data_IF_178119041784
#
_entry.id   IF_178119041784
#
_cell.length_a   1.000
_cell.length_b   1.000
_cell.length_c   1.000
_cell.angle_alpha   90.00
_cell.angle_beta   90.00
_cell.angle_gamma   90.00
#
_symmetry.space_group_name_H-M   'P 1'
#
loop_
_entity.id
_entity.type
_entity.pdbx_description
1 polymer ?
#
# COMPACT_ATOMS: atom_id res chain seq x y z
N UNK A 1 -15.56 15.35 -20.43
CA UNK A 1 -15.00 16.55 -19.90
C UNK A 1 -14.95 16.22 -18.74
N UNK A 2 -13.52 16.53 -18.03
CA UNK A 2 -13.78 16.83 -16.75
C UNK A 2 -13.69 18.47 -16.43
N UNK A 3 -14.61 19.25 -15.86
CA UNK A 3 -14.98 19.78 -15.56
C UNK A 3 -13.59 20.75 -14.94
N UNK A 4 -12.53 21.63 -15.26
CA UNK A 4 -11.56 22.23 -14.70
C UNK A 4 -12.21 22.95 -13.40
N UNK A 5 -11.71 22.48 -12.73
CA UNK A 5 -11.91 22.91 -10.97
C UNK A 5 -11.32 24.09 -10.81
N UNK A 6 -11.54 25.04 -10.48
CA UNK A 6 -11.06 26.43 -10.37
C UNK A 6 -9.42 25.90 -9.37
N UNK A 7 -8.42 26.28 -10.08
CA UNK A 7 -7.67 26.34 -8.52
C UNK A 7 -7.95 27.14 -7.51
N UNK A 8 -8.14 27.11 -6.35
CA UNK A 8 -8.15 27.94 -5.13
C UNK A 8 -7.03 29.37 -5.11
N UNK A 9 -6.93 30.38 -4.80
CA UNK A 9 -5.58 31.58 -4.59
C UNK A 9 -4.77 30.70 -3.81
N UNK A 10 -5.30 30.15 -2.27
CA UNK A 10 -4.55 29.82 -1.48
C UNK A 10 -3.83 28.58 -1.73
N UNK A 11 -4.09 28.10 -2.87
CA UNK A 11 -3.02 26.90 -3.68
C UNK A 11 -2.04 27.62 -4.62
N UNK A 12 -2.16 28.42 -5.55
CA UNK A 12 -1.11 29.38 -6.04
C UNK A 12 -0.27 29.75 -4.98
N UNK A 13 -0.57 30.69 -4.34
CA UNK A 13 -0.32 31.57 -2.94
C UNK A 13 1.15 30.11 -2.29
N UNK A 14 0.60 29.44 -1.77
CA UNK A 14 1.02 28.48 -1.12
C UNK A 14 2.37 27.96 -2.15
N UNK A 15 1.76 27.54 -3.78
CA UNK A 15 2.85 26.77 -4.49
C UNK A 15 3.91 28.01 -4.35
N UNK A 16 3.83 29.18 -4.80
CA UNK A 16 4.50 30.47 -4.71
C UNK A 16 5.91 30.56 -3.41
N UNK A 17 5.07 30.17 -2.24
CA UNK A 17 5.76 29.97 -0.68
C UNK A 17 6.99 28.87 -1.16
N UNK A 18 6.53 27.73 -1.34
CA UNK A 18 6.97 26.65 -1.72
C UNK A 18 8.31 27.07 -2.53
N UNK A 19 8.01 27.38 -3.76
CA UNK A 19 8.84 27.66 -4.53
C UNK A 19 10.19 28.64 -3.73
N UNK A 20 10.04 29.40 -3.18
CA UNK A 20 10.59 30.69 -2.21
C UNK A 20 11.42 29.54 -1.35
N UNK A 21 10.88 28.95 -0.90
CA UNK A 21 11.50 27.86 0.40
C UNK A 21 12.89 26.83 -0.60
N UNK A 22 12.08 26.28 -1.35
CA UNK A 22 13.29 25.73 -2.47
C UNK A 22 14.28 26.42 -2.69
N UNK A 23 14.12 27.20 -3.84
CA UNK A 23 14.80 27.97 -4.27
C UNK A 23 16.24 29.37 -4.04
N UNK A 24 15.18 30.37 -2.83
CA UNK A 24 15.76 31.45 -2.20
C UNK A 24 16.72 31.20 -1.41
N UNK A 25 16.79 29.54 -0.67
CA UNK A 25 18.04 28.89 0.46
C UNK A 25 18.76 29.20 -0.28
N UNK A 26 19.72 28.80 -1.88
CA UNK A 26 20.97 29.18 -2.11
C UNK A 26 21.47 30.73 -1.93
N UNK A 27 20.49 31.29 -2.08
CA UNK A 27 20.97 32.81 -2.28
C UNK A 27 21.10 33.40 -0.46
N UNK A 28 20.51 32.67 0.33
CA UNK A 28 20.61 33.24 1.88
C UNK A 28 22.05 32.29 2.34
N UNK A 29 22.86 33.08 2.81
CA UNK A 29 23.87 33.03 3.83
C UNK A 29 23.37 31.67 4.48
N UNK A 30 24.07 30.53 4.77
CA UNK A 30 23.46 29.39 5.98
C UNK A 30 23.80 30.04 7.17
N UNK A 31 23.03 29.26 8.39
CA UNK A 31 23.61 29.21 9.70
C UNK A 31 24.98 29.13 10.09
N UNK A 32 25.77 29.23 11.10
CA UNK A 32 27.08 29.14 11.16
C UNK A 32 27.31 27.30 11.43
N UNK A 33 26.54 26.82 12.01
CA UNK A 33 26.62 25.48 12.05
C UNK A 33 26.29 24.50 11.21
N UNK A 34 25.55 25.12 10.08
CA UNK A 34 25.17 24.12 8.94
C UNK A 34 25.61 24.87 7.62
N UNK A 35 25.93 23.63 6.70
CA UNK A 35 26.93 23.56 5.52
C UNK A 35 25.55 24.48 4.26
N UNK A 36 26.09 24.67 3.32
CA UNK A 36 24.80 25.69 2.81
C UNK A 36 24.35 24.49 2.07
N UNK A 37 24.94 23.38 1.31
CA UNK A 37 23.68 22.62 1.14
C UNK A 37 23.11 21.80 1.63
N UNK A 38 23.16 21.41 2.99
CA UNK A 38 22.54 21.54 4.29
C UNK A 38 21.28 22.27 4.01
N UNK A 39 21.30 23.83 3.99
CA UNK A 39 20.61 24.58 4.65
C UNK A 39 18.87 24.51 3.11
N UNK A 40 20.49 24.66 2.07
CA UNK A 40 19.45 24.25 0.83
C UNK A 40 18.24 23.11 0.48
N UNK A 41 18.85 22.06 1.24
CA UNK A 41 17.90 20.56 1.26
C UNK A 41 17.03 20.64 2.26
N UNK A 42 17.08 21.47 3.58
CA UNK A 42 16.28 22.07 4.21
C UNK A 42 15.18 22.99 3.90
N UNK A 43 15.55 23.89 2.83
CA UNK A 43 14.49 24.75 2.23
C UNK A 43 13.69 23.91 1.33
N UNK A 44 14.44 23.04 0.81
CA UNK A 44 13.35 21.80 -0.31
C UNK A 44 12.40 20.84 0.31
N UNK A 45 13.05 20.76 1.73
CA UNK A 45 12.53 20.09 2.45
C UNK A 45 10.57 20.65 3.41
N UNK A 46 11.22 21.84 3.50
CA UNK A 46 9.70 22.84 4.13
C UNK A 46 9.39 22.99 2.50
N UNK A 47 9.66 23.19 1.47
CA UNK A 47 8.62 23.70 0.15
C UNK A 47 8.03 22.69 0.05
N UNK A 48 8.88 20.86 0.08
CA UNK A 48 8.08 19.65 -0.20
C UNK A 48 6.46 19.61 0.74
N UNK A 49 7.24 20.05 1.82
CA UNK A 49 5.92 19.63 2.90
C UNK A 49 4.58 20.71 2.32
N UNK A 50 4.93 22.07 2.14
CA UNK A 50 3.98 22.44 1.54
C UNK A 50 3.31 22.17 0.25
N UNK A 51 3.35 21.53 -0.85
CA UNK A 51 3.43 21.49 -1.92
C UNK A 51 2.33 19.66 -1.71
N UNK A 52 3.18 19.07 -1.00
CA UNK A 52 2.55 17.20 -0.98
C UNK A 52 1.21 17.92 -0.06
N UNK A 53 1.28 18.70 1.15
CA UNK A 53 -0.24 19.16 1.55
C UNK A 53 -1.35 20.06 0.84
N UNK A 54 -0.58 20.85 -0.24
CA UNK A 54 -1.73 21.87 -0.56
C UNK A 54 -2.05 21.28 -2.42
N UNK A 55 -1.14 20.48 -2.61
CA UNK A 55 -1.13 20.06 -4.52
C UNK A 55 -1.02 18.33 -4.73
N UNK A 56 -0.68 17.75 -3.47
CA UNK A 56 -0.59 16.08 -3.50
C UNK A 56 0.50 15.95 -4.39
N UNK A 57 0.72 14.11 -4.26
CA UNK A 57 2.15 14.06 -4.59
C UNK A 57 2.85 14.30 -6.13
N UNK A 58 1.84 14.07 -6.63
CA UNK A 58 2.53 13.82 -8.37
C UNK A 58 3.44 14.50 -9.09
N UNK A 59 2.96 16.02 -9.60
CA UNK A 59 3.65 17.06 -9.56
C UNK A 59 4.26 17.35 -8.56
N UNK A 60 4.15 17.72 -7.27
CA UNK A 60 5.49 18.09 -6.89
C UNK A 60 6.61 17.42 -6.03
N UNK A 61 6.59 16.21 -6.25
CA UNK A 61 7.73 15.38 -6.27
C UNK A 61 8.59 15.19 -7.33
N UNK A 62 8.29 16.05 -8.56
CA UNK A 62 8.88 16.26 -10.15
C UNK A 62 9.36 17.45 -9.77
N UNK A 63 8.89 18.47 -9.03
CA UNK A 63 9.36 19.48 -8.64
C UNK A 63 10.45 19.24 -7.44
N UNK A 64 10.78 18.19 -6.58
CA UNK A 64 11.19 18.44 -5.72
C UNK A 64 12.57 17.70 -6.28
N UNK A 65 12.72 16.46 -7.27
CA UNK A 65 13.48 15.80 -8.02
C UNK A 65 14.45 17.07 -8.57
N UNK A 66 13.94 18.16 -9.09
CA UNK A 66 14.34 19.57 -10.33
C UNK A 66 15.21 20.20 -8.68
N UNK A 67 14.52 20.75 -7.78
CA UNK A 67 15.06 21.27 -6.77
C UNK A 67 16.55 21.10 -6.49
N UNK A 68 17.00 19.72 -5.76
CA UNK A 68 17.63 19.15 -5.69
C UNK A 68 18.66 18.92 -6.59
N UNK A 69 18.38 18.72 -7.87
CA UNK A 69 19.83 19.04 -8.89
C UNK A 69 20.02 20.45 -9.11
N UNK A 70 19.82 21.47 -8.36
CA UNK A 70 20.14 22.90 -8.33
C UNK A 70 21.05 23.24 -6.87
N UNK A 71 21.32 21.78 -5.93
CA UNK A 71 21.78 21.89 -4.70
C UNK A 71 23.53 21.82 -4.65
N UNK A 72 23.98 22.60 -4.34
CA UNK A 72 25.82 22.82 -4.87
C UNK A 72 25.98 21.62 -4.07
N UNK A 73 27.19 20.99 -5.04
CA UNK A 73 27.54 19.82 -4.64
C UNK A 73 26.58 18.49 -5.15
N UNK A 74 25.64 18.68 -5.77
CA UNK A 74 24.38 17.43 -6.03
C UNK A 74 24.83 17.60 -7.97
N UNK A 75 24.95 17.11 -8.79
CA UNK A 75 25.25 16.84 -10.34
C UNK A 75 23.67 16.23 -10.72
N UNK A 76 22.89 16.59 -11.61
CA UNK A 76 21.98 16.27 -12.06
C UNK A 76 22.09 14.79 -11.99
N UNK A 77 22.98 14.13 -12.77
CA UNK A 77 23.35 12.61 -12.48
C UNK A 77 23.36 12.15 -11.55
N UNK A 78 24.06 12.35 -10.35
CA UNK A 78 24.13 11.98 -9.26
C UNK A 78 22.71 12.05 -8.39
N UNK A 79 21.12 13.19 -8.59
CA UNK A 79 20.06 13.39 -8.67
C UNK A 79 19.18 12.17 -9.17
N UNK A 80 19.40 12.21 -10.57
CA UNK A 80 18.69 11.08 -10.88
C UNK A 80 18.89 9.49 -10.91
N UNK A 81 20.74 9.36 -10.26
CA UNK A 81 20.93 8.01 -10.01
C UNK A 81 20.19 7.52 -8.76
N UNK A 82 20.40 8.70 -7.77
CA UNK A 82 19.77 8.24 -6.27
C UNK A 82 18.56 8.26 -6.35
N UNK A 83 17.74 8.89 -7.67
CA UNK A 83 15.58 9.17 -7.38
C UNK A 83 15.78 8.29 -8.94
N UNK A 84 15.45 8.38 -9.71
CA UNK A 84 15.20 7.15 -11.04
C UNK A 84 15.57 5.92 -11.23
N UNK A 85 17.28 6.27 -11.20
CA UNK A 85 17.69 4.98 -11.52
C UNK A 85 18.81 4.28 -10.29
N UNK A 86 18.10 4.71 -8.89
CA UNK A 86 17.91 3.66 -7.99
C UNK A 86 17.66 2.34 -8.07
N UNK A 87 17.88 1.33 -7.92
CA UNK A 87 17.57 -0.74 -8.03
C UNK A 87 16.45 -0.38 -7.33
N UNK A 88 16.46 0.54 -5.88
CA UNK A 88 14.90 -0.23 -5.76
C UNK A 88 13.44 0.28 -5.94
N UNK A 89 14.31 1.73 -6.82
CA UNK A 89 12.75 2.26 -7.35
C UNK A 89 12.58 1.70 -8.91
N UNK A 90 13.60 0.85 -9.07
CA UNK A 90 13.13 0.38 -10.20
C UNK A 90 12.40 -1.04 -9.71
N UNK A 91 13.10 -2.00 -9.04
CA UNK A 91 12.41 -2.97 -8.58
C UNK A 91 10.97 -2.57 -8.02
N UNK A 92 10.70 -2.02 -7.44
CA UNK A 92 9.36 -1.63 -6.61
C UNK A 92 8.58 -1.01 -8.07
N UNK A 93 9.00 -0.11 -9.49
CA UNK A 93 8.58 -0.54 -10.69
C UNK A 93 8.00 -1.26 -11.31
N UNK A 94 8.86 -2.92 -11.33
CA UNK A 94 8.39 -3.85 -11.53
C UNK A 94 7.42 -4.59 -11.41
N UNK A 95 7.78 -4.38 -9.65
CA UNK A 95 6.53 -4.93 -8.51
C UNK A 95 5.09 -4.55 -8.30
N UNK A 96 4.90 -3.12 -8.88
CA UNK A 96 3.89 -2.64 -9.14
C UNK A 96 3.05 -2.90 -10.47
N UNK A 97 3.64 -3.07 -11.54
CA UNK A 97 3.76 -3.63 -12.72
C UNK A 97 3.07 -4.80 -12.51
N UNK A 98 3.56 -6.08 -11.75
CA UNK A 98 3.02 -7.12 -11.21
C UNK A 98 1.94 -7.41 -10.80
N UNK A 99 1.70 -6.36 -9.89
CA UNK A 99 0.51 -6.61 -9.25
C UNK A 99 -0.31 -5.72 -9.79
N UNK A 100 -0.07 -4.89 -10.84
CA UNK A 100 -1.21 -4.21 -11.42
C UNK A 100 -2.10 -5.53 -12.42
N UNK A 101 -0.85 -6.20 -13.17
CA UNK A 101 -1.32 -7.69 -14.01
C UNK A 101 -2.13 -8.43 -13.37
N UNK A 102 -1.71 -8.63 -11.65
CA UNK A 102 -2.59 -9.71 -10.98
C UNK A 102 -3.79 -9.37 -10.63
N UNK A 103 -4.06 -7.42 -10.69
CA UNK A 103 -5.18 -7.18 -10.23
C UNK A 103 -6.51 -7.11 -10.98
N UNK A 104 -5.91 -6.82 -12.91
CA UNK A 104 -6.67 -6.21 -13.58
C UNK A 104 -6.95 -7.72 -14.28
N UNK A 105 -6.33 -8.37 -14.51
CA UNK A 105 -6.78 -9.99 -14.68
C UNK A 105 -7.48 -11.02 -13.94
N UNK A 106 -8.05 -10.44 -12.87
CA UNK A 106 -8.96 -10.92 -12.02
C UNK A 106 -8.73 -11.89 -10.98
N UNK A 107 -6.94 -12.35 -11.05
CA UNK A 107 -7.06 -13.49 -10.54
C UNK A 107 -6.87 -12.84 -8.92
N UNK A 108 -6.43 -11.89 -8.88
CA UNK A 108 -6.46 -11.65 -6.76
C UNK A 108 -8.07 -12.05 -6.42
N UNK A 109 -8.83 -11.32 -7.47
CA UNK A 109 -10.25 -11.98 -6.69
C UNK A 109 -10.53 -13.24 -7.05
N UNK A 110 -10.34 -14.10 -7.53
CA UNK A 110 -10.33 -15.36 -7.20
C UNK A 110 -9.40 -16.31 -6.42
N UNK A 111 -8.33 -15.74 -5.59
CA UNK A 111 -7.43 -16.13 -4.83
C UNK A 111 -8.63 -15.64 -3.42
N UNK A 112 -9.18 -14.71 -3.57
CA UNK A 112 -9.43 -14.36 -2.63
C UNK A 112 -10.76 -15.22 -1.83
N UNK A 113 -11.34 -15.38 -3.29
CA UNK A 113 -12.96 -16.18 -3.15
C UNK A 113 -12.20 -17.16 -3.14
N UNK A 114 -11.25 -18.37 -3.44
CA UNK A 114 -10.98 -19.23 -3.20
C UNK A 114 -10.54 -19.70 -1.53
N UNK A 115 -10.10 -18.64 -0.52
CA UNK A 115 -10.22 -18.63 0.57
C UNK A 115 -11.46 -18.79 1.41
N UNK A 116 -12.52 -18.07 0.89
CA UNK A 116 -13.78 -17.58 1.07
C UNK A 116 -14.91 -18.80 1.31
N UNK A 117 -14.38 -20.05 0.44
CA UNK A 117 -15.30 -21.25 -0.35
C UNK A 117 -14.55 -22.42 -0.11
N UNK A 118 -13.43 -22.38 0.58
CA UNK A 118 -12.87 -23.49 1.02
C UNK A 118 -13.99 -24.07 2.44
N UNK A 119 -13.07 -25.33 2.44
CA UNK A 119 -13.78 -26.44 3.68
C UNK A 119 -13.85 -25.65 5.03
N UNK A 120 -12.85 -24.42 5.52
CA UNK A 120 -12.89 -24.79 6.48
C UNK A 120 -13.54 -23.18 6.98
N UNK A 121 -13.93 -22.03 5.72
CA UNK A 121 -14.91 -20.85 5.82
C UNK A 121 -16.05 -21.39 6.32
N UNK A 122 -16.38 -22.64 5.67
CA UNK A 122 -17.47 -23.39 5.87
C UNK A 122 -18.14 -23.82 7.28
N UNK A 123 -17.29 -23.80 7.65
CA UNK A 123 -17.47 -24.79 9.40
C UNK A 123 -18.33 -24.12 10.17
N UNK A 124 -18.09 -22.53 10.59
CA UNK A 124 -18.57 -21.75 11.11
C UNK A 124 -18.54 -20.39 10.80
N UNK A 125 -19.50 -19.36 11.22
CA UNK A 125 -19.19 -17.73 11.26
C UNK A 125 -17.87 -17.06 11.00
N UNK A 126 -17.70 -17.54 12.29
CA UNK A 126 -16.12 -17.56 12.63
C UNK A 126 -14.60 -18.18 11.90
N UNK A 127 -15.29 -19.21 11.46
CA UNK A 127 -13.71 -19.21 10.03
C UNK A 127 -14.12 -18.59 8.90
N UNK A 128 -15.04 -18.11 8.49
CA UNK A 128 -15.38 -17.31 7.78
C UNK A 128 -14.52 -16.10 7.83
N UNK A 129 -14.87 -14.94 8.83
CA UNK A 129 -14.15 -13.71 9.19
C UNK A 129 -12.42 -14.12 9.14
N UNK A 130 -12.25 -15.23 9.85
CA UNK A 130 -10.96 -16.32 9.77
C UNK A 130 -9.89 -16.39 8.32
N UNK A 131 -11.14 -16.81 7.42
CA UNK A 131 -10.79 -17.42 5.77
C UNK A 131 -10.99 -15.72 5.28
N UNK A 132 -11.70 -14.63 5.69
CA UNK A 132 -11.31 -13.23 5.03
C UNK A 132 -10.37 -12.98 5.25
N UNK A 133 -9.92 -12.60 6.74
CA UNK A 133 -8.66 -12.08 6.69
C UNK A 133 -6.92 -12.25 6.41
N UNK A 134 -7.47 -14.15 6.22
CA UNK A 134 -6.39 -14.72 5.68
C UNK A 134 -5.76 -14.45 4.03
N UNK A 135 -7.20 -14.34 3.60
CA UNK A 135 -7.15 -14.09 2.11
C UNK A 135 -6.52 -12.53 2.24
N UNK A 136 -7.08 -11.68 2.80
CA UNK A 136 -6.28 -10.24 2.64
C UNK A 136 -5.13 -10.14 2.78
N UNK A 137 -4.61 -10.79 4.31
CA UNK A 137 -3.17 -10.64 4.73
C UNK A 137 -2.30 -11.64 3.29
N UNK A 138 -2.76 -12.73 2.37
CA UNK A 138 -2.33 -13.35 1.43
C UNK A 138 -2.17 -12.82 0.36
N UNK A 139 -3.26 -11.76 -0.01
CA UNK A 139 -2.98 -10.65 -1.12
C UNK A 139 -2.40 -9.30 -0.86
N UNK A 140 -2.45 -8.97 0.22
CA UNK A 140 -1.61 -8.12 0.63
C UNK A 140 0.01 -8.23 1.09
N UNK A 141 0.65 -9.33 1.03
CA UNK A 141 2.30 -9.85 0.51
C UNK A 141 2.01 -9.67 -0.41
N UNK A 142 1.45 -9.88 -1.28
CA UNK A 142 1.46 -9.86 -2.83
C UNK A 142 1.33 -8.56 -3.83
N UNK A 143 0.24 -8.06 -3.30
CA UNK A 143 -0.57 -6.42 -3.66
C UNK A 143 -0.39 -5.38 -2.50
N UNK A 144 -0.34 -4.65 -3.00
CA UNK A 144 -0.10 -3.06 -2.53
C UNK A 144 -1.83 -2.97 -1.19
N UNK A 145 -1.64 -2.49 -0.19
CA UNK A 145 -2.66 -2.33 0.28
C UNK A 145 -3.92 -1.86 -0.41
N UNK A 146 -3.53 -0.54 -1.09
CA UNK A 146 -4.68 0.05 -1.83
C UNK A 146 -5.46 -0.99 -3.01
N UNK A 147 -4.30 -1.55 -3.83
CA UNK A 147 -4.89 -3.05 -4.56
C UNK A 147 -5.79 -3.87 -4.09
N UNK A 148 -5.29 -4.36 -3.20
CA UNK A 148 -6.22 -4.94 -2.17
C UNK A 148 -7.55 -4.51 -1.93
N UNK A 149 -7.36 -3.69 -1.33
CA UNK A 149 -8.65 -2.76 -0.37
C UNK A 149 -9.81 -2.63 -2.08
N UNK A 150 -9.27 -2.62 -2.88
CA UNK A 150 -10.26 -2.80 -4.30
C UNK A 150 -10.54 -4.05 -4.59
N UNK A 151 -9.82 -4.73 -4.04
CA UNK A 151 -10.39 -6.65 -4.38
C UNK A 151 -11.47 -6.58 -3.13
N UNK A 152 -10.75 -6.73 -1.89
CA UNK A 152 -11.20 -7.72 -0.92
C UNK A 152 -12.72 -6.48 0.18
N UNK A 153 -12.86 -4.82 -0.39
CA UNK A 153 -13.74 -4.27 -0.28
C UNK A 153 -15.53 -4.41 -0.70
N UNK A 154 -15.35 -4.88 -2.21
CA UNK A 154 -16.11 -5.61 -2.90
C UNK A 154 -16.97 -6.68 -1.97
N UNK A 155 -15.96 -7.72 -2.05
CA UNK A 155 -15.98 -8.79 -0.99
C UNK A 155 -16.62 -9.03 -0.01
N UNK A 156 -16.15 -8.06 0.90
CA UNK A 156 -16.85 -7.94 2.33
C UNK A 156 -18.18 -7.39 1.78
N UNK A 157 -18.52 -6.54 0.98
CA UNK A 157 -19.95 -5.69 0.45
C UNK A 157 -20.60 -7.24 0.51
N UNK A 158 -20.70 -8.15 -0.95
CA UNK A 158 -20.84 -8.99 -1.23
C UNK A 158 -21.45 -9.87 -0.18
N UNK A 159 -20.32 -10.49 0.52
CA UNK A 159 -20.50 -11.02 1.92
C UNK A 159 -22.16 -10.57 2.62
N UNK A 160 -22.20 -9.75 2.98
CA UNK A 160 -22.81 -9.01 4.19
C UNK A 160 -24.30 -8.53 3.44
N UNK A 161 -23.87 -8.03 2.38
CA UNK A 161 -25.83 -8.14 1.05
C UNK A 161 -26.16 -9.83 1.08
N UNK A 162 -25.29 -10.52 0.99
CA UNK A 162 -25.97 -12.25 0.70
C UNK A 162 -27.05 -12.58 1.87
N UNK A 163 -26.52 -12.12 3.03
CA UNK A 163 -26.84 -11.80 4.93
C UNK A 163 -27.73 -10.79 5.02
N UNK A 164 -28.53 -10.01 3.61
CA UNK A 164 -29.37 -8.67 4.07
C UNK A 164 -28.77 -8.18 5.18
N UNK A 165 -27.35 -8.28 5.44
CA UNK A 165 -26.78 -6.95 5.71
C UNK A 165 -26.45 -5.49 5.00
N UNK A 166 -27.34 -4.38 4.64
CA UNK A 166 -26.96 -3.51 3.56
C UNK A 166 -25.96 -2.08 4.90
N UNK A 167 -25.48 -1.70 3.67
CA UNK A 167 -24.70 0.06 4.46
C UNK A 167 -24.87 0.63 5.24
N UNK A 168 -26.27 0.60 5.28
CA UNK A 168 -26.99 1.56 6.27
C UNK A 168 -26.99 1.12 7.51
N UNK A 169 -26.94 0.01 7.83
CA UNK A 169 -27.47 -1.13 8.77
C UNK A 169 -26.13 -0.74 10.40
N UNK A 170 -25.02 -0.16 9.88
CA UNK A 170 -23.71 0.03 10.75
C UNK A 170 -23.70 -1.35 11.56
N UNK A 171 -23.82 -2.69 11.08
CA UNK A 171 -23.33 -3.88 11.67
C UNK A 171 -22.46 -3.74 12.40
N UNK A 172 -21.87 -3.89 13.66
CA UNK A 172 -20.45 -4.30 13.75
C UNK A 172 -19.30 -5.20 13.28
N UNK A 173 -19.82 -6.06 12.50
CA UNK A 173 -19.52 -6.91 11.34
C UNK A 173 -18.61 -6.41 10.18
N UNK A 174 -20.01 -6.00 10.19
CA UNK A 174 -19.60 -4.87 9.04
C UNK A 174 -18.27 -3.79 8.90
N UNK A 175 -18.39 -3.50 10.41
CA UNK A 175 -17.04 -2.41 11.04
C UNK A 175 -15.71 -3.35 10.62
N UNK A 176 -15.99 -4.52 11.31
CA UNK A 176 -15.13 -5.67 11.70
C UNK A 176 -14.19 -5.67 10.49
N UNK A 177 -15.03 -5.89 9.20
CA UNK A 177 -14.58 -6.49 8.37
C UNK A 177 -13.75 -5.66 7.67
N UNK A 178 -14.11 -4.05 7.41
CA UNK A 178 -13.77 -3.06 6.54
C UNK A 178 -12.37 -2.74 7.53
N UNK A 179 -12.55 -2.46 8.92
CA UNK A 179 -11.41 -2.20 9.60
C UNK A 179 -10.44 -3.02 9.64
N UNK A 180 -10.70 -4.37 9.72
CA UNK A 180 -9.65 -5.70 9.31
C UNK A 180 -9.41 -5.86 8.17
N UNK A 181 -9.82 -5.75 7.08
CA UNK A 181 -8.48 -5.28 6.17
C UNK A 181 -8.37 -4.20 5.89
N UNK A 182 -7.92 -3.09 6.60
CA UNK A 182 -7.08 -2.19 6.64
C UNK A 182 -5.51 -2.78 7.48
N UNK A 183 -6.11 -2.93 9.04
CA UNK A 183 -5.29 -3.80 9.60
C UNK A 183 -4.48 -5.02 9.50
N UNK A 184 -5.13 -6.00 8.64
CA UNK A 184 -4.24 -7.32 8.39
C UNK A 184 -3.67 -6.70 7.12
N UNK A 185 -3.59 -5.80 6.48
CA UNK A 185 -3.02 -5.26 4.98
C UNK A 185 -1.27 -4.48 5.80
N UNK A 186 -2.17 -4.31 6.67
CA UNK A 186 -0.89 -3.07 7.03
C UNK A 186 -0.30 -4.39 7.50
N UNK A 187 -0.37 -5.13 8.62
CA UNK A 187 0.30 -5.99 9.32
C UNK A 187 1.25 -6.76 8.16
N UNK A 188 0.10 -7.29 7.12
CA UNK A 188 1.45 -7.98 5.85
C UNK A 188 2.02 -7.06 5.17
N UNK A 189 2.06 -6.04 4.74
CA UNK A 189 3.55 -5.18 4.75
C UNK A 189 4.67 -5.05 4.58
N UNK A 190 4.18 -5.07 6.12
CA UNK A 190 5.51 -4.84 7.11
C UNK A 190 6.01 -6.18 6.98
N UNK A 191 5.55 -7.54 6.42
CA UNK A 191 6.63 -8.97 6.14
C UNK A 191 7.33 -9.32 4.93
N UNK A 192 6.70 -8.10 4.02
CA UNK A 192 7.33 -7.99 2.39
C UNK A 192 7.45 -7.08 1.89
N UNK A 193 8.69 -6.95 1.59
CA UNK A 193 9.31 -5.37 1.05
C UNK A 193 8.45 -4.95 -0.37
N UNK A 194 8.26 -6.11 -1.10
CA UNK A 194 7.53 -6.35 -2.51
C UNK A 194 5.99 -5.01 -2.44
N UNK A 195 5.49 -5.34 -1.06
CA UNK A 195 4.21 -4.83 -1.35
C UNK A 195 4.28 -4.02 -0.83
N UNK A 196 4.99 -3.08 0.00
CA UNK A 196 5.46 -1.44 0.69
C UNK A 196 6.74 -1.21 0.21
N UNK A 197 6.52 0.11 -0.32
CA UNK A 197 7.38 0.92 -0.99
C UNK A 197 8.51 1.91 0.54
N UNK A 198 8.14 1.61 1.70
CA UNK A 198 8.24 2.19 2.85
C UNK A 198 9.48 0.93 3.50
N UNK A 199 9.75 0.11 3.34
CA UNK A 199 9.63 -1.28 3.64
C UNK A 199 11.24 -0.90 3.12
N UNK A 200 10.82 -1.02 1.50
CA UNK A 200 12.71 -0.44 0.57
C UNK A 200 13.28 0.37 0.86
N UNK A 201 12.86 1.76 1.50
CA UNK A 201 13.05 2.92 1.75
C UNK A 201 13.58 2.46 2.86
N UNK A 202 13.86 1.77 4.00
CA UNK A 202 14.52 1.32 5.04
C UNK A 202 15.67 0.99 4.57
N UNK A 203 15.69 -0.43 4.01
CA UNK A 203 16.32 -0.45 3.35
C UNK A 203 17.77 0.01 2.89
N UNK A 204 17.40 0.70 1.79
CA UNK A 204 18.03 2.07 1.22
C UNK A 204 18.77 2.75 2.61
N UNK A 205 18.03 3.45 3.43
CA UNK A 205 18.75 3.28 4.52
C UNK A 205 19.41 2.93 5.65
N UNK A 206 19.19 1.67 5.96
CA UNK A 206 20.19 1.44 6.51
C UNK A 206 21.06 0.70 5.99
N UNK A 207 21.72 0.65 4.14
CA UNK A 207 22.71 -0.08 3.61
C UNK A 207 23.46 1.68 3.51
N UNK A 208 22.53 2.99 3.22
CA UNK A 208 23.60 4.17 3.48
C UNK A 208 23.98 4.75 4.61
N UNK A 209 23.93 3.42 5.71
CA UNK A 209 24.49 4.14 6.75
C UNK A 209 25.37 3.09 7.56
N UNK A 210 25.14 1.58 6.95
CA UNK A 210 26.08 0.64 7.38
C UNK A 210 26.97 0.26 6.74
N UNK A 211 26.94 0.81 5.23
CA UNK A 211 27.77 0.11 4.11
C UNK A 211 27.01 -1.16 3.48
N UNK A 212 26.26 -1.79 4.37
CA UNK A 212 25.99 -3.24 3.91
C UNK A 212 24.59 -3.48 3.16
N UNK A 213 24.04 -4.05 2.36
CA UNK A 213 22.98 -4.01 1.95
C UNK A 213 21.99 -5.17 2.73
N UNK A 214 20.73 -4.72 3.43
CA UNK A 214 19.77 -5.95 3.82
C UNK A 214 19.18 -6.71 2.95
N UNK A 215 19.42 -7.83 3.39
CA UNK A 215 19.21 -9.24 2.29
C UNK A 215 17.88 -9.79 2.64
N UNK A 216 17.06 -9.27 1.82
CA UNK A 216 15.50 -9.42 1.32
C UNK A 216 15.19 -10.84 1.66
N UNK A 217 15.75 -11.84 1.89
CA UNK A 217 15.24 -13.43 2.54
C UNK A 217 15.57 -13.10 3.96
N UNK A 218 16.63 -12.91 3.95
CA UNK A 218 16.85 -12.63 5.98
C UNK A 218 15.28 -11.71 6.48
N UNK A 219 15.66 -10.82 5.93
CA UNK A 219 13.91 -9.69 6.62
C UNK A 219 13.09 -10.42 6.56
N UNK A 220 12.40 -11.06 5.43
CA UNK A 220 11.20 -11.55 4.98
C UNK A 220 11.30 -12.92 6.37
N UNK A 221 12.32 -13.56 6.47
CA UNK A 221 12.30 -14.97 7.71
C UNK A 221 12.25 -14.44 8.69
N UNK A 222 12.31 -13.42 8.99
CA UNK A 222 12.19 -12.53 10.30
C UNK A 222 10.96 -12.33 10.57
N UNK A 223 10.60 -11.07 9.48
CA UNK A 223 9.48 -10.05 10.00
C UNK A 223 7.93 -11.03 9.05
N UNK A 224 7.88 -12.23 8.53
CA UNK A 224 6.60 -13.07 8.07
C UNK A 224 6.06 -13.88 9.59
N UNK A 225 6.98 -14.57 10.56
CA UNK A 225 6.55 -14.89 11.82
C UNK A 225 6.14 -14.09 12.41
N UNK A 226 6.89 -12.95 12.50
CA UNK A 226 6.35 -12.31 13.36
C UNK A 226 4.45 -11.28 12.87
N UNK A 227 4.16 -11.29 11.69
CA UNK A 227 3.69 -11.00 11.62
C UNK A 227 2.11 -11.63 11.52
N UNK A 228 2.59 -13.38 11.40
CA UNK A 228 1.35 -13.89 11.40
C UNK A 228 0.86 -13.62 12.73
N UNK A 229 1.88 -13.74 13.90
CA UNK A 229 1.51 -13.95 15.18
C UNK A 229 0.73 -12.04 15.02
N UNK A 230 0.83 -10.88 14.96
CA UNK A 230 0.38 -9.81 14.91
C UNK A 230 -1.05 -10.50 14.47
N UNK A 231 -1.43 -10.96 13.27
CA UNK A 231 -2.72 -11.52 12.88
C UNK A 231 -3.36 -11.99 13.80
N UNK A 232 -2.83 -12.72 14.01
CA UNK A 232 -3.33 -13.91 15.06
C UNK A 232 -4.08 -13.43 16.03
N UNK A 233 -3.05 -12.43 16.70
CA UNK A 233 -3.50 -11.39 17.96
C UNK A 233 -4.71 -10.41 17.25
N UNK A 234 -4.87 -9.95 16.30
CA UNK A 234 -5.85 -9.29 16.06
C UNK A 234 -6.92 -10.05 15.93
N UNK A 235 -6.80 -10.89 15.40
CA UNK A 235 -8.09 -11.86 15.29
C UNK A 235 -8.62 -12.20 16.38
N UNK A 236 -7.73 -12.64 17.23
CA UNK A 236 -7.94 -12.92 18.98
C UNK A 236 -9.12 -11.44 19.38
N UNK A 237 -8.37 -10.50 19.29
CA UNK A 237 -8.75 -9.35 19.78
C UNK A 237 -10.03 -9.02 18.83
N UNK A 238 -10.32 -9.16 17.90
CA UNK A 238 -11.81 -9.42 17.58
C UNK A 238 -12.47 -9.97 17.89
N UNK A 239 -11.86 -11.45 18.17
CA UNK A 239 -13.36 -12.05 18.69
C UNK A 239 -13.00 -12.19 20.12
N UNK A 240 -12.20 -11.65 20.63
CA UNK A 240 -12.94 -11.78 21.84
C UNK A 240 -13.05 -10.66 23.19
N UNK A 241 -12.26 -9.30 22.48
CA UNK A 241 -12.81 -8.10 22.95
C UNK A 241 -13.75 -7.14 22.14
N UNK A 242 -13.74 -7.27 20.94
CA UNK A 242 -14.44 -6.51 20.28
C UNK A 242 -16.00 -7.05 20.65
N UNK A 243 -15.92 -9.02 20.11
CA UNK A 243 -16.95 -9.52 19.47
C UNK A 243 -18.41 -8.89 19.02
N UNK A 244 -18.24 -8.86 17.50
CA UNK A 244 -18.97 -8.40 16.84
C UNK A 244 -20.32 -9.97 17.02
N UNK A 245 -21.17 -9.48 16.76
CA UNK A 245 -22.51 -10.57 16.00
C UNK A 245 -22.03 -11.12 14.86
N UNK A 246 -21.90 -12.40 14.70
CA UNK A 246 -21.29 -13.30 13.50
C UNK A 246 -22.19 -13.87 12.81
N UNK A 247 -23.26 -13.93 13.71
CA UNK A 247 -24.47 -15.44 13.42
C UNK A 247 -25.35 -14.87 12.13
N UNK A 248 -25.22 -13.76 11.44
CA UNK A 248 -25.84 -13.44 10.25
C UNK A 248 -25.01 -14.44 8.98
N UNK A 249 -23.76 -14.50 9.34
CA UNK A 249 -22.70 -15.14 8.60
C UNK A 249 -22.70 -16.72 8.23
N UNK A 250 -23.63 -17.17 8.93
CA UNK A 250 -24.07 -18.73 9.24
C UNK A 250 -25.02 -18.95 7.34
N UNK A 251 -25.02 -17.80 7.04
CA UNK A 251 -26.03 -18.05 5.79
C UNK A 251 -25.48 -17.75 4.94
N UNK A 252 -24.04 -17.12 4.20
CA UNK A 252 -23.57 -16.84 3.28
C UNK A 252 -23.72 -18.07 2.19
N UNK A 253 -24.11 -17.36 1.33
CA UNK A 253 -24.19 -18.33 -0.22
C UNK A 253 -22.34 -18.71 -0.57
N UNK A 254 -22.20 -19.23 -0.56
CA UNK A 254 -20.63 -19.83 -0.77
C UNK A 254 -20.89 -20.07 -2.22
N UNK A 255 -21.53 -21.11 -2.74
CA UNK A 255 -22.08 -21.32 -4.09
C UNK A 255 -21.93 -20.45 -5.00
N UNK A 256 -23.17 -19.42 -4.57
CA UNK A 256 -23.11 -18.19 -5.59
C UNK A 256 -22.13 -17.61 -5.48
N UNK A 257 -20.99 -17.41 -4.90
CA UNK A 257 -19.60 -16.32 -5.02
C UNK A 257 -18.92 -17.70 -5.88
N UNK A 258 -18.89 -18.66 -5.69
CA UNK A 258 -17.98 -19.77 -6.43
C UNK A 258 -18.61 -19.64 -8.06
N UNK A 259 -20.00 -20.00 -8.00
CA UNK A 259 -20.62 -19.90 -9.74
C UNK A 259 -19.98 -18.55 -10.38
N UNK A 260 -20.15 -17.12 -9.62
CA UNK A 260 -19.46 -15.86 -10.03
C UNK A 260 -18.06 -15.94 -10.73
N UNK A 261 -17.41 -16.77 -10.68
CA UNK A 261 -16.15 -17.02 -10.98
C UNK A 261 -15.49 -17.58 -12.60
N UNK A 262 -16.65 -18.35 -13.21
CA UNK A 262 -16.37 -19.19 -14.13
C UNK A 262 -15.22 -19.79 -14.19
N UNK A 263 -14.44 -20.48 -15.90
CA UNK A 263 -13.72 -20.99 -15.31
C UNK A 263 -12.60 -20.12 -15.62
N UNK A 264 -11.23 -20.38 -15.48
CA UNK A 264 -9.55 -19.73 -15.16
C UNK A 264 -9.38 -19.07 -16.29
N UNK A 265 -9.48 -17.83 -16.57
CA UNK A 265 -9.08 -17.02 -18.09
C UNK A 265 -7.47 -17.73 -18.32
N UNK A 266 -7.25 -17.66 -19.95
CA UNK A 266 -6.00 -17.44 -20.50
C UNK A 266 -5.02 -16.27 -19.61
N UNK A 267 -5.77 -15.14 -19.76
CA UNK A 267 -5.18 -13.96 -18.71
C UNK A 267 -4.57 -14.60 -16.95
N UNK A 268 -5.98 -14.89 -16.78
CA UNK A 268 -5.29 -15.22 -14.77
C UNK A 268 -4.22 -16.13 -15.07
N UNK A 269 -4.41 -17.18 -15.50
CA UNK A 269 -2.94 -17.97 -15.64
C UNK A 269 -1.70 -17.50 -15.36
N UNK A 270 -1.40 -17.06 -16.99
CA UNK A 270 -0.76 -15.78 -17.22
C UNK A 270 -0.04 -14.89 -16.49
N UNK A 271 -0.95 -14.34 -15.85
CA UNK A 271 -0.94 -13.28 -15.07
C UNK A 271 -0.30 -13.97 -13.29
N UNK A 272 -0.61 -14.75 -13.43
CA UNK A 272 -0.29 -16.15 -11.74
C UNK A 272 1.13 -16.68 -12.35
N UNK A 273 0.98 -17.34 -13.42
CA UNK A 273 2.63 -17.73 -13.84
C UNK A 273 3.85 -16.51 -13.98
N UNK A 274 3.52 -15.66 -14.25
CA UNK A 274 4.82 -14.35 -14.44
C UNK A 274 4.87 -13.68 -12.91
N UNK A 275 3.97 -13.61 -12.01
CA UNK A 275 4.04 -13.20 -10.81
C UNK A 275 4.87 -14.31 -10.06
N UNK A 276 4.90 -15.67 -10.23
CA UNK A 276 5.68 -16.70 -9.33
C UNK A 276 6.74 -16.96 -9.88
N UNK A 277 6.96 -16.54 -11.64
CA UNK A 277 8.17 -16.35 -12.19
C UNK A 277 9.40 -15.04 -11.95
N UNK A 278 8.73 -14.15 -11.57
CA UNK A 278 9.28 -13.23 -11.66
C UNK A 278 9.59 -12.57 -10.00
N UNK A 279 9.03 -12.98 -8.98
CA UNK A 279 8.91 -12.82 -7.62
C UNK A 279 10.00 -13.72 -6.76
#
# INVERSE_FOLDING_TARGET
>A
MQKTKNISAGKWVALVIALLFMFATKFIPSPADLSQAGFQVLGILIGAIILFLTWGTGFPSMMIVFALMTVDGLSAAKVTQATFGNNTVVFLVFCMMLAACLTKSGAARRIAIWFLTNKLARKSPWWTVIMFFAANYVLNFVLSTAATIFVMLPIAVEILESVGIQKEDKAPIAVALMLGTLVTGLISNSANPISHATTLQGFSFYESFTGEAMDFFTYCAIAFPISIVCVVLFVLMVKFVWRPDVSALTNVNYDAMTSSMGTMTKKEKWSVFFYIVCV
#
